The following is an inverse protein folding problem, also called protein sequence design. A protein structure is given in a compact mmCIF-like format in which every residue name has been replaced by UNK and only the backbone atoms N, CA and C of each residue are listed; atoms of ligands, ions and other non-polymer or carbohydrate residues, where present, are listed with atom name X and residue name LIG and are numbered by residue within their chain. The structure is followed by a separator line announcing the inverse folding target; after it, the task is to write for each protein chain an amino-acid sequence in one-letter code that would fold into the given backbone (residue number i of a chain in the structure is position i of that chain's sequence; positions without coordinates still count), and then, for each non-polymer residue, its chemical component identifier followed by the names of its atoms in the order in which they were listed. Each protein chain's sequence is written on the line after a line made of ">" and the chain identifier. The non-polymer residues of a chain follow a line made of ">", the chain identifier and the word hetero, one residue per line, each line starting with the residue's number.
data_IF_796665941218
#
_entry.id   IF_796665941218
#
_cell.length_a   1.000
_cell.length_b   1.000
_cell.length_c   1.000
_cell.angle_alpha   90.00
_cell.angle_beta   90.00
_cell.angle_gamma   90.00
#
_symmetry.space_group_name_H-M   'P 1'
#
loop_
_entity.id
_entity.type
_entity.pdbx_description
1 polymer ?
#
# COMPACT_ATOMS: atom_id res chain seq x y z
N UNK A 1 -8.67 -21.58 10.91
CA UNK A 1 -7.81 -20.48 11.34
C UNK A 1 -9.21 -19.51 11.33
N UNK A 2 -9.52 -18.63 12.22
CA UNK A 2 -10.94 -18.28 12.69
C UNK A 2 -11.00 -16.69 11.74
N UNK A 3 -12.12 -16.23 11.06
CA UNK A 3 -12.08 -14.98 10.46
C UNK A 3 -11.75 -14.02 10.51
N UNK A 4 -11.83 -13.49 12.15
CA UNK A 4 -11.33 -12.27 12.75
C UNK A 4 -9.42 -12.43 12.49
N UNK A 5 -9.05 -13.69 12.61
CA UNK A 5 -7.49 -13.73 12.26
C UNK A 5 -6.78 -13.41 11.05
N UNK A 6 -8.19 -13.84 10.18
CA UNK A 6 -7.85 -13.79 8.56
C UNK A 6 -7.82 -11.91 8.17
N UNK A 7 -9.16 -11.53 9.10
CA UNK A 7 -9.43 -10.16 8.48
C UNK A 7 -8.18 -9.19 9.12
N UNK A 8 -7.44 -9.64 10.04
CA UNK A 8 -6.64 -8.83 10.63
C UNK A 8 -4.96 -9.01 10.17
N UNK A 9 -4.67 -9.91 9.45
CA UNK A 9 -3.67 -10.37 8.70
C UNK A 9 -4.02 -9.94 7.37
N UNK A 10 -4.75 -10.00 6.34
CA UNK A 10 -5.49 -9.94 5.25
C UNK A 10 -5.24 -8.20 4.65
N UNK A 11 -5.11 -7.41 5.10
CA UNK A 11 -4.75 -6.00 4.70
C UNK A 11 -3.09 -6.11 5.12
N UNK A 12 -2.55 -6.18 6.30
CA UNK A 12 -1.18 -6.20 6.22
C UNK A 12 -0.31 -6.94 5.25
N UNK A 13 -0.85 -8.50 4.67
CA UNK A 13 -0.25 -8.94 3.67
C UNK A 13 -0.42 -8.58 2.70
N UNK A 14 -1.53 -7.72 2.41
CA UNK A 14 -1.71 -7.60 0.87
C UNK A 14 -1.32 -5.94 0.60
N UNK A 15 -0.60 -5.16 1.69
CA UNK A 15 -0.24 -4.03 1.97
C UNK A 15 1.60 -4.17 1.63
N UNK A 16 1.91 -5.16 2.58
CA UNK A 16 2.98 -6.05 1.89
C UNK A 16 3.64 -6.60 0.53
N UNK A 17 2.69 -7.45 0.17
CA UNK A 17 2.64 -8.14 -1.16
C UNK A 17 2.66 -6.51 -2.37
N UNK A 18 1.93 -5.52 -1.86
CA UNK A 18 1.99 -4.22 -3.08
C UNK A 18 3.22 -3.57 -2.59
N UNK A 19 3.45 -3.36 -1.56
CA UNK A 19 5.08 -2.68 -1.66
C UNK A 19 6.05 -3.44 -2.38
N UNK A 20 6.00 -4.19 -2.11
CA UNK A 20 7.29 -5.50 -2.91
C UNK A 20 6.92 -5.27 -4.45
N UNK A 21 5.16 -5.58 -5.19
CA UNK A 21 5.45 -5.33 -6.24
C UNK A 21 5.56 -4.05 -6.79
N UNK A 22 5.61 -2.87 -6.21
CA UNK A 22 5.70 -1.48 -6.40
C UNK A 22 7.06 -1.56 -6.49
N UNK A 23 7.94 -2.19 -5.50
CA UNK A 23 9.50 -1.94 -5.71
C UNK A 23 10.40 -2.56 -6.96
N UNK A 24 9.27 -3.31 -7.62
CA UNK A 24 10.20 -3.91 -8.85
C UNK A 24 10.26 -2.88 -10.10
N UNK A 25 9.13 -2.09 -9.84
CA UNK A 25 9.66 -0.80 -10.73
C UNK A 25 10.85 -0.15 -10.73
N UNK A 26 11.11 0.05 -9.37
CA UNK A 26 12.04 0.59 -9.51
C UNK A 26 13.51 0.33 -9.90
N UNK A 27 13.47 -1.44 -10.16
CA UNK A 27 14.37 -1.69 -11.05
C UNK A 27 14.70 -1.07 -12.10
N UNK A 28 14.28 -0.71 -13.03
CA UNK A 28 14.28 0.26 -14.06
C UNK A 28 15.65 0.74 -14.25
N UNK A 29 16.11 1.44 -13.26
CA UNK A 29 16.85 3.10 -13.15
C UNK A 29 18.68 1.86 -13.37
N UNK A 30 18.45 0.70 -13.29
CA UNK A 30 19.97 0.23 -13.18
C UNK A 30 19.96 -0.36 -14.96
N UNK A 31 21.86 -0.35 -15.25
CA UNK A 31 22.17 -0.46 -16.31
C UNK A 31 22.07 0.36 -17.69
N UNK A 32 21.85 1.79 -17.46
CA UNK A 32 21.86 3.56 -17.69
C UNK A 32 23.38 3.39 -18.83
N UNK A 33 24.57 3.04 -17.65
CA UNK A 33 25.69 3.19 -18.20
C UNK A 33 26.30 4.33 -16.76
N UNK A 34 25.88 5.10 -16.42
CA UNK A 34 26.16 5.99 -15.32
C UNK A 34 26.75 5.47 -14.56
N UNK A 35 27.48 6.07 -13.26
CA UNK A 35 28.40 5.66 -12.29
C UNK A 35 27.65 4.45 -11.44
N UNK A 36 28.40 3.46 -10.67
CA UNK A 36 27.09 2.64 -10.00
C UNK A 36 26.11 3.64 -8.64
N UNK A 37 27.07 4.72 -8.04
CA UNK A 37 26.74 5.90 -7.31
C UNK A 37 25.59 6.54 -7.65
N UNK A 38 25.46 6.98 -8.83
CA UNK A 38 24.39 7.67 -9.21
C UNK A 38 23.32 6.54 -9.94
N UNK A 39 23.21 5.76 -10.07
CA UNK A 39 22.44 4.66 -10.37
C UNK A 39 21.84 4.10 -8.89
N UNK A 40 22.38 4.04 -8.01
CA UNK A 40 22.18 3.59 -6.61
C UNK A 40 21.00 4.68 -6.04
N UNK A 41 21.99 6.05 -5.93
CA UNK A 41 20.96 6.80 -5.42
C UNK A 41 19.66 7.34 -6.59
N UNK A 42 19.57 7.26 -7.79
CA UNK A 42 18.35 6.92 -8.34
C UNK A 42 17.17 6.22 -7.93
N UNK A 43 18.02 4.79 -7.34
CA UNK A 43 17.01 3.44 -7.15
C UNK A 43 16.38 4.37 -5.98
N UNK A 44 17.36 4.21 -4.74
CA UNK A 44 16.93 4.98 -3.78
C UNK A 44 15.89 6.38 -3.66
N UNK A 45 16.29 7.03 -5.07
CA UNK A 45 14.77 7.84 -4.73
C UNK A 45 13.62 7.16 -5.60
N UNK A 46 13.65 6.26 -6.40
CA UNK A 46 12.59 5.35 -7.28
C UNK A 46 11.63 4.94 -6.32
N UNK A 47 12.32 4.24 -5.17
CA UNK A 47 11.54 3.41 -4.40
C UNK A 47 10.74 4.50 -3.58
N UNK A 48 10.38 5.95 -3.72
CA UNK A 48 9.92 6.91 -2.97
C UNK A 48 8.56 6.41 -2.88
N UNK A 49 7.86 6.16 -4.10
CA UNK A 49 6.62 5.32 -4.02
C UNK A 49 6.63 4.11 -2.53
N UNK A 50 7.25 3.21 -2.21
CA UNK A 50 7.37 2.00 -1.69
C UNK A 50 7.24 2.66 -0.52
N UNK A 51 7.81 3.58 -0.06
CA UNK A 51 8.26 4.16 1.42
C UNK A 51 6.96 5.02 1.90
N UNK A 52 6.54 5.52 1.07
CA UNK A 52 5.02 5.96 1.71
C UNK A 52 3.93 5.03 1.62
N UNK A 53 4.30 3.86 0.71
CA UNK A 53 3.31 2.45 1.27
C UNK A 53 3.81 1.50 2.60
N UNK A 54 4.96 1.85 2.80
CA UNK A 54 5.01 1.53 4.14
C UNK A 54 5.13 2.39 5.00
N UNK A 55 4.95 3.43 5.33
CA UNK A 55 4.57 4.67 5.81
C UNK A 55 3.02 3.96 6.65
N UNK A 56 2.14 4.12 5.11
CA UNK A 56 0.83 3.52 5.43
C UNK A 56 0.37 2.35 6.39
N UNK A 57 1.35 1.31 6.20
CA UNK A 57 1.05 -0.01 6.74
C UNK A 57 1.45 0.06 7.88
N UNK A 58 2.39 0.90 8.09
CA UNK A 58 3.20 1.28 9.69
C UNK A 58 1.90 1.55 10.64
N UNK A 59 1.53 2.90 9.97
CA UNK A 59 0.56 3.25 10.73
C UNK A 59 -0.96 2.44 10.49
N UNK A 60 -1.34 1.51 10.13
CA UNK A 60 -2.31 0.93 9.94
C UNK A 60 -2.15 -0.68 10.90
N UNK A 61 -0.72 -0.80 11.43
CA UNK A 61 -0.35 -1.54 12.65
C UNK A 61 -0.66 -1.05 13.77
N UNK A 62 -1.05 0.41 14.38
CA UNK A 62 -1.15 0.85 14.97
C UNK A 62 -3.02 1.55 15.36
N UNK A 63 -3.39 1.77 14.02
CA UNK A 63 -4.99 2.09 13.94
C UNK A 63 -5.57 1.78 12.43
N UNK A 64 -6.27 0.53 12.36
CA UNK A 64 -6.19 -0.01 10.81
C UNK A 64 -7.12 1.20 10.47
N UNK A 65 -7.96 1.92 10.91
CA UNK A 65 -9.01 3.20 10.11
C UNK A 65 -8.26 4.13 9.52
N UNK A 66 -6.93 4.60 10.05
CA UNK A 66 -5.98 5.14 9.36
C UNK A 66 -5.39 5.03 8.46
N UNK A 67 -4.60 3.87 8.70
CA UNK A 67 -4.05 2.85 7.36
C UNK A 67 -5.19 2.62 6.55
N UNK A 68 -6.22 2.28 6.62
CA UNK A 68 -7.53 2.61 5.97
C UNK A 68 -7.61 4.11 4.78
N UNK A 69 -7.63 4.95 5.04
CA UNK A 69 -8.06 6.05 4.45
C UNK A 69 -6.37 6.03 3.84
N UNK A 70 -5.17 6.08 4.48
CA UNK A 70 -3.89 6.12 3.78
C UNK A 70 -3.73 5.03 2.84
N UNK A 71 -3.80 3.79 2.83
CA UNK A 71 -4.39 3.37 1.51
C UNK A 71 -5.00 3.47 0.73
N UNK A 72 -6.40 4.07 0.81
CA UNK A 72 -7.85 4.89 -0.58
C UNK A 72 -6.85 5.98 -0.99
N UNK A 73 -6.09 6.87 0.01
CA UNK A 73 -5.50 8.25 -0.23
C UNK A 73 -4.65 7.76 -1.32
N UNK A 74 -3.43 6.84 -1.18
CA UNK A 74 -2.67 6.38 -2.29
C UNK A 74 -2.98 5.72 -3.54
N UNK A 75 -4.18 5.22 -3.42
CA UNK A 75 -4.42 4.88 -4.23
C UNK A 75 -4.98 5.66 -5.51
N UNK A 76 -5.94 6.65 -4.70
CA UNK A 76 -6.19 7.93 -5.38
C UNK A 76 -5.51 9.07 -6.36
N UNK A 77 -4.12 8.81 -5.05
CA UNK A 77 -2.77 9.91 -5.40
C UNK A 77 -2.28 9.24 -6.91
N UNK A 78 -2.11 7.77 -7.07
CA UNK A 78 -1.45 6.66 -7.28
C UNK A 78 -2.12 6.92 -9.19
N UNK A 79 -3.24 6.75 -9.00
CA UNK A 79 -3.93 7.05 -10.42
C UNK A 79 -4.40 8.38 -10.77
N UNK A 80 -3.95 9.32 -9.76
CA UNK A 80 -3.95 10.82 -10.28
C UNK A 80 -2.72 11.17 -11.22
N UNK A 81 -1.15 10.62 -10.70
CA UNK A 81 -0.18 10.87 -11.28
C UNK A 81 0.47 9.96 -12.27
N UNK A 82 0.18 9.12 -12.55
CA UNK A 82 0.56 7.59 -13.26
C UNK A 82 -0.15 6.98 -13.88
N UNK A 83 -1.74 6.79 -13.24
CA UNK A 83 -2.60 5.85 -13.96
C UNK A 83 -3.91 6.44 -15.01
N UNK A 84 -3.98 7.70 -15.06
CA UNK A 84 -5.34 8.54 -15.62
C UNK A 84 -5.69 7.96 -16.85
N UNK A 85 -4.14 7.85 -17.65
CA UNK A 85 -4.27 7.63 -19.43
C UNK A 85 -4.07 6.59 -19.71
N UNK A 86 -3.91 5.84 -18.94
CA UNK A 86 -3.78 3.84 -19.46
C UNK A 86 -4.62 3.09 -18.19
N UNK A 87 -5.98 2.60 -18.64
CA UNK A 87 -6.69 1.56 -18.06
C UNK A 87 -5.94 0.61 -17.48
N UNK A 88 -4.87 -0.07 -17.82
CA UNK A 88 -3.89 -1.28 -17.30
C UNK A 88 -3.32 -0.69 -16.27
N UNK A 89 -2.61 -0.05 -16.50
CA UNK A 89 -1.78 1.14 -15.34
C UNK A 89 -2.64 1.78 -14.17
N UNK A 90 -4.06 2.39 -14.23
CA UNK A 90 -4.83 2.58 -13.64
C UNK A 90 -5.29 1.44 -12.21
N UNK A 91 -5.46 0.83 -13.25
CA UNK A 91 -5.82 -0.94 -12.58
C UNK A 91 -5.18 -1.24 -11.48
N UNK A 92 -3.53 -1.49 -12.20
CA UNK A 92 -2.34 -2.10 -11.12
C UNK A 92 -2.37 -1.45 -10.25
N UNK A 93 -2.22 0.43 -10.44
CA UNK A 93 -2.23 1.20 -9.33
C UNK A 93 -3.01 1.51 -8.13
N UNK A 94 -4.18 1.48 -8.84
CA UNK A 94 -4.96 1.67 -7.91
C UNK A 94 -5.82 0.82 -7.14
N UNK A 95 -6.24 -0.57 -8.07
CA UNK A 95 -6.59 -1.93 -7.10
C UNK A 95 -6.16 -2.30 -5.83
N UNK A 96 -4.71 -2.61 -5.89
CA UNK A 96 -4.18 -3.24 -4.51
C UNK A 96 -4.02 -2.64 -3.60
N UNK A 97 -3.79 -1.58 -3.90
CA UNK A 97 -4.12 -0.30 -2.59
C UNK A 97 -5.51 0.21 -1.61
N UNK A 98 -6.20 0.15 -2.90
CA UNK A 98 -7.49 0.02 -2.74
C UNK A 98 -8.24 -1.19 -2.00
N UNK A 99 -8.12 -1.99 -2.21
CA UNK A 99 -8.66 -3.33 -1.91
C UNK A 99 -7.83 -3.26 -0.47
N UNK A 100 -6.43 -3.05 -0.27
CA UNK A 100 -6.14 -3.32 0.96
C UNK A 100 -6.73 -1.80 2.25
N UNK A 101 -6.68 -1.16 1.56
CA UNK A 101 -7.51 0.00 2.27
C UNK A 101 -9.19 -0.71 2.99
N UNK A 102 -9.42 -1.18 2.68
CA UNK A 102 -11.13 -1.63 2.38
C UNK A 102 -11.27 -2.53 3.61
N UNK A 103 -9.78 -3.51 3.01
CA UNK A 103 -9.53 -4.68 4.30
C UNK A 103 -9.56 -3.86 5.57
N UNK A 104 -8.09 -2.37 5.56
CA UNK A 104 -7.76 -2.08 7.20
C UNK A 104 -8.83 -1.26 7.48
N UNK A 105 -10.25 -1.06 6.71
CA UNK A 105 -11.23 -0.24 7.40
C UNK A 105 -12.36 -1.25 8.02
N UNK A 106 -12.65 -2.69 7.09
CA UNK A 106 -13.06 -3.53 7.92
C UNK A 106 -12.53 -4.45 8.96
N UNK A 107 -11.26 -4.60 9.30
CA UNK A 107 -10.68 -4.99 10.43
C UNK A 107 -10.69 -3.41 11.42
N UNK A 108 -10.72 -2.39 11.39
CA UNK A 108 -11.18 -1.74 12.00
C UNK A 108 -12.58 -1.80 12.64
N UNK A 109 -13.57 -1.84 11.98
CA UNK A 109 -15.12 -1.79 11.96
C UNK A 109 -15.33 -2.98 13.15
N UNK A 110 -14.45 -4.16 12.83
CA UNK A 110 -14.91 -5.23 13.91
C UNK A 110 -14.12 -5.04 15.52
N UNK A 111 -12.60 -4.49 15.08
CA UNK A 111 -12.49 -4.22 16.33
C UNK A 111 -12.76 -3.32 17.74
N UNK A 112 -13.71 -2.26 16.76
CA UNK A 112 -14.53 -0.97 17.57
C UNK A 112 -15.77 -1.84 17.58
N UNK A 113 -16.52 -2.42 16.86
CA UNK A 113 -17.89 -2.95 17.58
C UNK A 113 -17.98 -4.36 18.61
N UNK A 114 -16.54 -4.80 18.71
CA UNK A 114 -16.21 -5.68 20.01
C UNK A 114 -15.84 -4.61 21.42
N UNK A 115 -15.64 -3.53 21.07
CA UNK A 115 -15.22 -2.50 22.04
C UNK A 115 -16.49 -1.72 22.61
N UNK A 116 -17.31 -2.13 21.90
CA UNK A 116 -18.98 -1.27 22.19
C UNK A 116 -20.02 -2.61 22.97
N UNK A 117 -19.41 -2.77 24.35
CA UNK A 117 -20.59 -3.48 24.92
C UNK A 117 -22.09 -3.59 24.39
N UNK A 118 -22.82 -4.54 23.94
CA UNK A 118 -24.33 -4.55 23.97
C UNK A 118 -24.79 -4.28 25.08
N UNK A 119 -25.04 -3.14 25.81
CA UNK A 119 -25.98 -2.45 26.43
C UNK A 119 -27.65 -2.80 26.48
#
# INVERSE_FOLDING_TARGET
>A
MTTRKILHWAPRVTGVLYAVFISLFALDVWGTGASFWEELAAFLIHLLPVYLILIALFVGWWNSWLGGILFIFLATLFSLLFGWRDPVTLLLLALPPTVTGLLFMADGCISKAELRPRM
#
